data_IF_744085707251
#
_entry.id   IF_744085707251
#
_cell.length_a   1.000
_cell.length_b   1.000
_cell.length_c   1.000
_cell.angle_alpha   90.00
_cell.angle_beta   90.00
_cell.angle_gamma   90.00
#
_symmetry.space_group_name_H-M   'P 1'
#
loop_
_entity.id
_entity.type
_entity.pdbx_description
1 polymer ?
#
# COMPACT_ATOMS: atom_id res chain seq x y z
N UNK A 1 7.13 9.01 -15.48
CA UNK A 1 5.57 8.25 -15.23
C UNK A 1 5.26 7.30 -16.61
N UNK A 2 5.57 6.26 -16.44
CA UNK A 2 5.03 5.26 -17.94
C UNK A 2 3.32 6.01 -18.92
N UNK A 3 3.59 5.35 -19.96
CA UNK A 3 2.43 5.41 -20.81
C UNK A 3 1.13 4.85 -20.45
N UNK A 4 1.57 3.30 -19.72
CA UNK A 4 0.29 2.61 -19.13
C UNK A 4 0.75 2.21 -17.40
N UNK A 5 1.82 1.89 -17.06
CA UNK A 5 2.31 1.78 -15.88
C UNK A 5 2.36 3.52 -15.14
N UNK A 6 1.77 3.14 -13.90
CA UNK A 6 1.55 4.19 -13.20
C UNK A 6 2.28 4.02 -12.02
N UNK A 7 2.02 4.90 -10.76
CA UNK A 7 3.37 4.20 -9.32
C UNK A 7 3.02 2.39 -8.75
N UNK A 8 1.86 2.32 -9.21
CA UNK A 8 1.15 1.05 -8.92
C UNK A 8 0.98 0.26 -9.82
N UNK A 9 1.43 -0.30 -11.01
CA UNK A 9 1.17 -0.85 -11.80
C UNK A 9 0.26 -0.41 -12.93
N UNK A 10 -0.39 -1.29 -14.03
CA UNK A 10 -1.40 -0.77 -15.04
C UNK A 10 -2.99 -0.90 -14.18
N UNK A 11 -3.45 0.25 -14.09
CA UNK A 11 -5.19 0.08 -13.63
C UNK A 11 -6.10 0.91 -14.46
N UNK A 12 -7.39 0.56 -14.71
CA UNK A 12 -8.43 1.25 -14.93
C UNK A 12 -9.74 0.13 -14.86
N UNK A 13 -10.84 1.25 -15.16
CA UNK A 13 -12.19 0.13 -15.58
C UNK A 13 -11.90 -1.39 -15.98
N UNK A 14 -12.22 -1.88 -15.12
CA UNK A 14 -12.07 -3.30 -15.90
C UNK A 14 -13.08 -3.91 -16.84
N UNK A 15 -12.43 -4.34 -18.05
CA UNK A 15 -12.90 -4.45 -19.41
C UNK A 15 -13.60 -3.17 -20.39
N UNK A 16 -13.15 -2.22 -19.89
CA UNK A 16 -13.02 -0.63 -20.57
C UNK A 16 -12.21 0.08 -20.69
N UNK A 17 -10.97 0.16 -19.72
CA UNK A 17 -10.16 0.48 -19.77
C UNK A 17 -8.92 -0.36 -19.73
N UNK A 18 -8.65 -1.47 -18.34
CA UNK A 18 -8.29 -2.89 -18.45
C UNK A 18 -9.15 -3.62 -18.80
N UNK A 19 -8.59 -4.11 -20.23
CA UNK A 19 -9.23 -4.90 -21.38
C UNK A 19 -8.50 -6.31 -21.04
N UNK A 20 -9.09 -7.36 -21.15
CA UNK A 20 -8.70 -9.15 -21.46
C UNK A 20 -7.76 -8.71 -22.47
N UNK A 21 -7.83 -8.35 -23.93
CA UNK A 21 -6.97 -7.83 -24.49
C UNK A 21 -5.11 -7.38 -24.33
N UNK A 22 -5.52 -6.07 -23.64
CA UNK A 22 -4.45 -5.56 -22.46
C UNK A 22 -4.17 -6.07 -21.77
N UNK A 23 -4.67 -7.12 -20.89
CA UNK A 23 -3.70 -7.79 -20.06
C UNK A 23 -3.44 -8.83 -20.76
N UNK A 24 -3.82 -9.61 -21.58
CA UNK A 24 -2.70 -10.29 -22.72
C UNK A 24 -1.56 -9.99 -23.05
N UNK A 25 -1.87 -8.67 -23.40
CA UNK A 25 -0.12 -8.18 -23.98
C UNK A 25 1.00 -7.94 -23.35
N UNK A 26 0.02 -7.67 -22.03
CA UNK A 26 1.05 -7.39 -20.79
C UNK A 26 1.56 -8.94 -20.19
N UNK A 27 0.91 -9.68 -20.50
CA UNK A 27 1.57 -11.00 -19.93
C UNK A 27 2.55 -11.37 -21.45
N UNK A 28 2.15 -11.24 -22.16
CA UNK A 28 3.16 -11.63 -23.32
C UNK A 28 3.93 -11.07 -23.66
N UNK A 29 4.44 -9.53 -23.11
CA UNK A 29 5.48 -8.47 -23.30
C UNK A 29 5.93 -8.71 -21.86
N UNK A 30 5.57 -8.94 -21.28
CA UNK A 30 6.30 -8.69 -19.60
C UNK A 30 6.99 -10.57 -19.60
N UNK A 31 6.62 -11.72 -19.75
CA UNK A 31 7.21 -13.25 -20.09
C UNK A 31 8.79 -12.63 -21.78
N UNK A 32 7.88 -12.66 -22.17
CA UNK A 32 9.10 -11.87 -23.36
C UNK A 32 10.44 -11.24 -22.93
N UNK A 33 10.04 -10.23 -22.00
CA UNK A 33 11.09 -8.92 -21.58
C UNK A 33 11.72 -9.83 -20.31
N UNK A 34 11.56 -10.73 -19.95
CA UNK A 34 11.88 -11.66 -18.44
C UNK A 34 12.53 -13.02 -18.76
N UNK A 35 11.95 -13.52 -19.68
CA UNK A 35 12.42 -14.41 -20.30
C UNK A 35 14.02 -14.42 -20.80
N UNK A 36 13.92 -13.07 -21.41
CA UNK A 36 15.39 -12.82 -22.26
C UNK A 36 15.77 -13.84 -23.64
N UNK A 37 15.05 -14.42 -23.67
CA UNK A 37 15.45 -15.44 -25.26
C UNK A 37 15.80 -16.85 -24.46
N UNK A 38 16.45 -16.62 -23.28
CA UNK A 38 17.34 -18.08 -22.69
C UNK A 38 17.04 -18.61 -22.17
N UNK A 39 15.82 -18.26 -21.41
CA UNK A 39 15.20 -19.34 -20.20
C UNK A 39 13.43 -19.24 -20.61
N UNK A 40 12.88 -20.17 -19.87
CA UNK A 40 11.48 -20.18 -19.75
C UNK A 40 11.43 -19.84 -18.66
N UNK A 41 10.37 -18.22 -18.68
CA UNK A 41 10.29 -17.72 -17.66
C UNK A 41 8.95 -18.34 -16.34
N UNK A 42 9.36 -18.65 -15.01
CA UNK A 42 7.90 -18.81 -14.30
C UNK A 42 7.54 -17.61 -13.66
N UNK A 43 5.78 -17.54 -13.95
CA UNK A 43 5.53 -16.48 -13.31
C UNK A 43 4.22 -16.88 -12.15
N UNK A 44 4.18 -16.44 -11.10
CA UNK A 44 2.84 -16.66 -10.36
C UNK A 44 1.79 -15.47 -10.41
N UNK A 45 1.10 -15.57 -10.43
CA UNK A 45 -0.29 -14.93 -10.90
C UNK A 45 -1.44 -15.22 -9.48
N UNK A 46 -1.05 -14.07 -8.48
CA UNK A 46 -2.41 -14.08 -7.39
C UNK A 46 -2.99 -12.68 -7.51
N UNK A 47 -4.72 -12.95 -7.44
CA UNK A 47 -5.68 -12.01 -7.08
C UNK A 47 -6.32 -11.62 -5.79
N UNK A 48 -7.43 -10.64 -5.93
CA UNK A 48 -8.76 -10.14 -5.13
C UNK A 48 -9.57 -10.73 -5.38
N UNK A 49 -10.79 -10.69 -4.59
CA UNK A 49 -11.98 -11.16 -4.61
C UNK A 49 -12.54 -10.73 -5.84
N UNK A 50 -12.00 -9.38 -6.76
CA UNK A 50 -13.21 -8.61 -7.87
C UNK A 50 -13.66 -10.08 -8.55
N UNK A 51 -14.54 -9.70 -9.38
CA UNK A 51 -15.36 -10.59 -10.47
C UNK A 51 -14.56 -10.11 -11.43
N UNK A 52 -14.27 -9.30 -11.75
CA UNK A 52 -13.25 -9.32 -13.51
C UNK A 52 -11.95 -9.95 -13.22
N UNK A 53 -11.56 -10.04 -11.77
CA UNK A 53 -9.99 -11.40 -11.67
C UNK A 53 -10.14 -12.33 -12.49
N UNK A 54 -10.55 -12.95 -12.60
CA UNK A 54 -10.58 -13.89 -13.61
C UNK A 54 -10.16 -14.05 -15.18
N UNK A 55 -11.45 -13.00 -15.17
CA UNK A 55 -10.86 -12.38 -16.52
C UNK A 55 -9.80 -12.27 -17.19
N UNK A 56 -9.12 -11.45 -16.37
CA UNK A 56 -7.99 -10.64 -16.58
C UNK A 56 -6.87 -11.78 -16.19
N UNK A 57 -6.85 -12.63 -15.10
CA UNK A 57 -5.93 -13.45 -14.87
C UNK A 57 -5.83 -14.46 -16.03
N UNK A 58 -7.00 -15.10 -16.76
CA UNK A 58 -6.56 -15.95 -17.23
C UNK A 58 -6.33 -15.35 -18.89
N UNK A 59 -6.75 -14.45 -18.59
CA UNK A 59 -6.09 -13.52 -20.06
C UNK A 59 -4.59 -12.90 -20.03
N UNK A 60 -3.80 -12.56 -18.90
CA UNK A 60 -2.96 -12.72 -18.41
C UNK A 60 -2.02 -13.61 -18.90
N UNK A 61 -2.39 -15.05 -18.05
CA UNK A 61 -1.81 -16.08 -18.23
C UNK A 61 -1.90 -16.62 -19.79
N UNK A 62 -2.57 -16.63 -20.40
CA UNK A 62 -2.61 -17.32 -21.72
C UNK A 62 -1.46 -15.97 -22.81
N UNK A 63 -1.38 -15.05 -22.77
CA UNK A 63 -0.38 -13.99 -23.18
C UNK A 63 1.10 -14.88 -23.12
N UNK A 64 1.04 -14.83 -21.53
CA UNK A 64 2.30 -15.39 -21.21
C UNK A 64 2.72 -17.02 -22.09
N UNK A 65 1.80 -18.00 -21.48
CA UNK A 65 1.97 -19.09 -22.02
C UNK A 65 2.26 -18.86 -23.94
N UNK A 66 1.90 -17.80 -24.26
CA UNK A 66 1.96 -17.68 -25.56
C UNK A 66 3.14 -17.41 -26.08
N UNK A 67 4.43 -16.85 -25.42
CA UNK A 67 5.55 -16.60 -25.80
C UNK A 67 6.17 -17.81 -24.96
N UNK A 68 6.11 -18.66 -24.59
CA UNK A 68 6.85 -20.00 -23.66
C UNK A 68 6.84 -19.96 -22.37
N UNK A 69 6.33 -19.09 -21.99
CA UNK A 69 6.30 -18.62 -20.49
C UNK A 69 5.74 -19.46 -19.47
N UNK A 70 5.92 -20.25 -17.97
CA UNK A 70 5.07 -21.12 -17.27
C UNK A 70 4.34 -20.12 -16.24
N UNK A 71 3.12 -20.73 -16.12
CA UNK A 71 2.32 -19.87 -15.01
C UNK A 71 2.29 -21.37 -13.85
N UNK A 72 1.91 -20.16 -12.46
CA UNK A 72 1.59 -21.12 -11.26
C UNK A 72 0.21 -19.78 -10.85
N UNK A 73 -0.88 -21.07 -10.68
CA UNK A 73 -1.61 -20.19 -10.13
C UNK A 73 -1.96 -19.84 -8.76
N UNK A 74 -2.18 -18.74 -8.38
CA UNK A 74 -1.93 -19.15 -6.39
C UNK A 74 -3.61 -18.97 -6.16
N UNK A 75 -4.57 -18.56 -6.72
CA UNK A 75 -5.85 -18.11 -6.93
C UNK A 75 -5.82 -16.48 -6.18
N UNK A 76 -7.09 -16.53 -5.30
CA UNK A 76 -7.26 -15.01 -4.03
C UNK A 76 -6.17 -15.28 -2.93
N UNK A 77 -5.48 -14.41 -2.80
CA UNK A 77 -4.06 -14.15 -1.94
C UNK A 77 -4.07 -12.67 -2.18
N UNK A 78 -3.29 -12.21 -0.63
CA UNK A 78 -3.17 -10.98 -0.82
C UNK A 78 -1.81 -10.75 -1.47
N UNK A 79 -1.48 -8.97 -1.86
CA UNK A 79 -0.60 -8.55 -2.61
C UNK A 79 1.13 -8.73 -2.20
N UNK A 80 1.06 -8.85 -0.32
CA UNK A 80 2.16 -9.36 0.00
C UNK A 80 2.69 -10.81 -0.13
N UNK A 81 1.59 -11.67 -0.23
CA UNK A 81 1.77 -13.07 -0.06
C UNK A 81 1.98 -13.59 -1.49
N UNK A 82 1.83 -12.65 -2.48
CA UNK A 82 2.27 -13.19 -4.13
C UNK A 82 4.07 -12.23 -3.58
N UNK A 83 4.07 -11.57 -3.83
CA UNK A 83 5.58 -11.28 -3.52
C UNK A 83 6.60 -11.86 -2.40
N UNK A 84 5.90 -12.69 -1.43
CA UNK A 84 6.77 -13.42 -0.95
C UNK A 84 6.80 -15.12 -1.77
N UNK A 85 5.87 -15.04 -1.52
CA UNK A 85 5.50 -17.21 -2.69
C UNK A 85 6.59 -16.92 -3.75
N UNK A 86 6.84 -15.64 -4.57
CA UNK A 86 8.06 -15.58 -5.62
C UNK A 86 9.52 -15.90 -5.26
N UNK A 87 9.79 -15.59 -3.99
CA UNK A 87 10.99 -16.21 -3.70
C UNK A 87 11.17 -17.76 -3.20
N UNK A 88 9.80 -17.98 -2.76
CA UNK A 88 9.28 -19.77 -2.29
C UNK A 88 9.23 -20.40 -3.60
N UNK A 89 8.53 -20.42 -4.89
CA UNK A 89 8.67 -21.01 -5.46
C UNK A 89 9.63 -21.17 -6.77
N UNK A 90 11.32 -20.03 -6.42
CA UNK A 90 12.02 -19.68 -7.70
C UNK A 90 11.55 -19.26 -8.52
N UNK A 91 10.42 -18.18 -8.65
CA UNK A 91 10.01 -18.05 -9.86
C UNK A 91 10.44 -16.43 -10.21
N UNK A 92 10.45 -16.21 -11.65
CA UNK A 92 11.00 -15.06 -12.22
C UNK A 92 10.23 -13.84 -12.27
N UNK A 93 8.70 -14.03 -12.22
CA UNK A 93 8.25 -12.94 -11.39
C UNK A 93 6.49 -13.24 -10.91
N UNK A 94 6.44 -12.59 -9.95
CA UNK A 94 4.60 -13.02 -9.46
C UNK A 94 3.69 -11.50 -9.68
N UNK A 95 2.77 -11.58 -10.28
CA UNK A 95 2.11 -10.65 -10.55
C UNK A 95 0.74 -10.91 -9.69
N UNK A 96 0.03 -9.87 -9.65
CA UNK A 96 -1.17 -9.42 -8.61
C UNK A 96 -2.17 -8.76 -9.38
N UNK A 97 -3.31 -9.08 -9.34
CA UNK A 97 -4.62 -8.59 -10.31
C UNK A 97 -5.45 -8.03 -9.09
N UNK A 98 -5.23 -6.89 -8.42
CA UNK A 98 -5.90 -5.88 -7.77
C UNK A 98 -6.05 -4.74 -8.39
N UNK A 99 -6.92 -3.44 -7.70
CA UNK A 99 -6.62 -2.57 -7.47
C UNK A 99 -6.82 -2.23 -5.97
N UNK A 100 -6.46 -2.71 -4.84
CA UNK A 100 -6.36 -2.17 -4.01
C UNK A 100 -7.48 -1.78 -3.28
N UNK A 101 -7.71 -0.16 -2.81
CA UNK A 101 -8.76 0.32 -2.27
C UNK A 101 -9.72 0.53 -2.62
N UNK A 102 -9.36 0.71 -4.13
CA UNK A 102 -10.70 0.87 -5.11
C UNK A 102 -12.02 0.31 -5.13
N UNK A 103 -12.82 0.15 -5.34
CA UNK A 103 -14.74 -0.02 -5.70
C UNK A 103 -14.54 -1.56 -7.21
N UNK A 104 -15.11 -2.43 -6.90
CA UNK A 104 -15.11 -3.79 -7.38
C UNK A 104 -14.97 -3.39 -9.23
N UNK A 105 -15.45 -2.39 -10.16
CA UNK A 105 -15.52 -1.93 -11.28
C UNK A 105 -13.96 -1.17 -11.44
N UNK A 106 -13.24 -0.95 -10.83
CA UNK A 106 -11.32 -0.92 -10.94
C UNK A 106 -11.01 -2.06 -10.67
N UNK A 107 -10.15 -2.63 -11.14
CA UNK A 107 -8.76 -3.54 -11.22
C UNK A 107 -7.61 -3.21 -11.79
N UNK A 108 -6.35 -4.20 -11.55
CA UNK A 108 -5.17 -3.39 -11.88
C UNK A 108 -4.14 -5.01 -11.89
N UNK A 109 -2.60 -4.58 -12.89
CA UNK A 109 -1.98 -5.57 -12.52
C UNK A 109 -0.81 -4.92 -12.87
N UNK A 110 -0.31 -5.66 -11.10
CA UNK A 110 1.08 -5.19 -10.64
C UNK A 110 2.16 -6.09 -10.84
N UNK A 111 3.04 -5.70 -10.94
CA UNK A 111 4.30 -6.85 -11.40
C UNK A 111 5.42 -6.97 -10.47
N UNK A 112 5.90 -8.20 -9.64
CA UNK A 112 7.02 -8.23 -8.72
C UNK A 112 8.16 -8.96 -9.15
N UNK A 113 9.48 -8.89 -9.10
CA UNK A 113 10.48 -9.29 -9.76
C UNK A 113 10.98 -10.77 -8.47
N UNK A 114 11.50 -11.36 -9.08
CA UNK A 114 11.87 -12.51 -8.64
C UNK A 114 12.10 -12.41 -6.97
N UNK A 115 12.69 -11.56 -6.67
CA UNK A 115 13.11 -11.22 -5.40
C UNK A 115 11.84 -10.80 -4.84
N UNK A 116 10.65 -10.64 -5.54
CA UNK A 116 9.59 -9.77 -4.14
C UNK A 116 9.86 -8.32 -4.54
N UNK A 117 10.22 -7.65 -4.99
CA UNK A 117 10.38 -6.09 -5.48
C UNK A 117 9.45 -5.78 -6.49
N UNK A 118 8.64 -4.58 -6.42
CA UNK A 118 8.22 -4.02 -7.73
C UNK A 118 9.31 -4.43 -8.82
N UNK A 119 8.78 -4.11 -9.83
CA UNK A 119 9.69 -4.14 -11.36
C UNK A 119 10.42 -2.28 -11.28
N UNK A 120 11.74 -2.57 -11.75
CA UNK A 120 12.29 -1.58 -12.03
C UNK A 120 11.30 -1.04 -13.30
N UNK A 121 11.62 0.37 -13.04
CA UNK A 121 11.00 1.32 -14.43
C UNK A 121 11.63 0.87 -15.75
N UNK A 122 12.70 0.82 -15.88
CA UNK A 122 13.65 0.43 -17.41
C UNK A 122 12.65 -0.73 -17.69
N UNK A 123 12.21 -1.96 -16.81
CA UNK A 123 11.93 -3.18 -17.17
C UNK A 123 10.09 -2.68 -17.82
N UNK A 124 9.48 -2.43 -16.83
CA UNK A 124 8.35 -1.91 -17.30
C UNK A 124 8.01 -0.46 -18.40
N UNK A 125 9.02 0.05 -18.83
CA UNK A 125 9.20 1.28 -19.77
C UNK A 125 9.21 -0.01 -21.40
N UNK A 126 10.26 -0.94 -20.84
CA UNK A 126 10.62 -2.20 -22.61
C UNK A 126 9.14 -3.11 -22.18
N UNK A 127 8.20 -3.19 -21.60
CA UNK A 127 7.11 -3.92 -21.26
C UNK A 127 5.99 -2.81 -22.27
N UNK A 128 6.02 -1.91 -21.76
CA UNK A 128 5.00 -0.61 -22.49
C UNK A 128 5.38 -0.63 -23.96
N UNK A 129 6.87 -0.36 -24.47
CA UNK A 129 6.78 -0.14 -25.85
C UNK A 129 7.04 -1.44 -26.83
N UNK A 130 7.13 -2.77 -26.01
CA UNK A 130 6.56 -4.03 -26.85
C UNK A 130 5.22 -3.12 -26.60
N UNK A 131 4.59 -3.09 -26.17
CA UNK A 131 2.45 -3.21 -26.07
C UNK A 131 2.48 -2.18 -27.08
N UNK A 132 2.96 -1.17 -27.16
CA UNK A 132 2.74 -0.03 -28.14
C UNK A 132 2.68 0.22 -29.49
N UNK A 133 3.96 -0.54 -29.52
CA UNK A 133 4.90 -0.76 -31.48
C UNK A 133 4.03 -1.32 -31.74
N UNK A 134 2.67 -2.23 -31.62
CA UNK A 134 1.65 -2.64 -32.49
C UNK A 134 2.41 -3.92 -33.02
N UNK A 135 4.23 -3.77 -33.25
CA UNK A 135 4.59 -4.85 -34.19
C UNK A 135 5.86 -5.49 -32.85
N UNK A 136 4.96 -6.51 -32.18
CA UNK A 136 5.81 -7.49 -31.76
C UNK A 136 6.45 -8.72 -32.08
N UNK A 137 7.83 -8.60 -32.48
CA UNK A 137 8.18 -9.81 -33.16
C UNK A 137 9.32 -10.75 -32.37
N UNK A 138 8.68 -12.21 -31.96
CA UNK A 138 9.45 -12.73 -31.09
C UNK A 138 9.02 -14.02 -31.81
N UNK A 139 10.56 -15.10 -31.28
CA UNK A 139 10.30 -16.38 -32.05
C UNK A 139 9.20 -17.04 -31.63
N UNK A 140 8.53 -18.00 -32.72
CA UNK A 140 7.58 -18.84 -33.11
C UNK A 140 7.39 -19.67 -31.80
N UNK A 141 6.80 -19.87 -30.29
CA UNK A 141 6.87 -20.92 -29.88
C UNK A 141 5.59 -21.89 -29.88
N UNK A 142 5.56 -23.18 -30.54
CA UNK A 142 5.21 -24.44 -30.80
C UNK A 142 5.56 -25.61 -30.42
N UNK A 143 4.77 -26.63 -30.62
CA UNK A 143 4.54 -27.69 -29.53
C UNK A 143 4.96 -28.08 -28.40
N UNK A 144 5.89 -28.15 -28.15
CA UNK A 144 6.71 -28.44 -26.31
C UNK A 144 6.88 -27.07 -25.93
N UNK A 145 7.11 -26.22 -26.67
CA UNK A 145 7.76 -24.32 -26.97
C UNK A 145 6.51 -23.54 -25.79
N UNK A 146 5.20 -23.91 -26.07
CA UNK A 146 4.55 -23.93 -25.67
C UNK A 146 4.33 -23.85 -24.05
N UNK A 147 4.53 -22.63 -23.62
CA UNK A 147 3.72 -22.61 -22.21
C UNK A 147 2.89 -23.35 -21.32
N UNK A 148 3.01 -23.29 -19.73
CA UNK A 148 2.41 -24.17 -19.16
C UNK A 148 1.85 -23.63 -17.95
N UNK A 149 0.21 -23.64 -17.74
CA UNK A 149 -0.33 -23.50 -16.30
C UNK A 149 -0.93 -24.36 -15.74
N UNK A 150 -0.81 -23.95 -14.35
CA UNK A 150 -0.88 -24.95 -13.07
C UNK A 150 -1.94 -24.28 -11.73
N UNK A 151 -2.48 -25.12 -10.96
CA UNK A 151 -2.60 -24.18 -9.97
C UNK A 151 -2.25 -24.42 -8.91
N UNK A 152 -2.01 -24.05 -7.59
CA UNK A 152 -0.79 -25.05 -6.68
C UNK A 152 -1.97 -24.99 -5.36
N UNK A 153 -2.02 -25.70 -4.06
CA UNK A 153 -2.81 -25.95 -3.01
C UNK A 153 -1.98 -25.63 -1.77
N UNK A 154 -0.78 -25.16 -1.75
CA UNK A 154 0.00 -25.19 -0.90
C UNK A 154 0.26 -23.41 -0.34
N UNK A 155 0.05 -22.36 -1.51
CA UNK A 155 0.38 -21.00 -1.71
C UNK A 155 -0.16 -20.37 -0.41
N UNK A 156 -1.43 -21.04 0.04
CA UNK A 156 -1.95 -20.62 1.21
C UNK A 156 -1.51 -20.86 2.79
N UNK A 157 -1.45 -22.25 2.75
CA UNK A 157 -0.34 -22.22 3.90
C UNK A 157 0.85 -22.41 4.10
N UNK A 158 1.29 -21.80 3.05
CA UNK A 158 2.83 -21.29 3.06
C UNK A 158 3.20 -20.11 3.97
N UNK A 159 2.17 -19.28 3.05
CA UNK A 159 1.67 -17.69 3.45
C UNK A 159 1.41 -17.35 4.71
N UNK A 160 0.55 -18.63 5.32
CA UNK A 160 -0.01 -18.35 6.72
C UNK A 160 1.09 -18.97 7.31
N UNK A 161 2.32 -20.01 7.52
CA UNK A 161 3.17 -20.26 8.57
C UNK A 161 4.06 -19.13 8.55
N UNK A 162 4.38 -18.01 7.41
CA UNK A 162 5.22 -17.48 7.27
C UNK A 162 4.80 -16.19 8.16
N UNK A 163 3.60 -16.20 8.25
CA UNK A 163 3.00 -14.92 8.72
C UNK A 163 3.04 -15.44 10.61
N UNK A 164 2.48 -16.67 10.78
CA UNK A 164 2.88 -17.04 12.42
C UNK A 164 4.54 -17.11 12.60
N UNK A 165 5.20 -17.21 11.84
CA UNK A 165 7.13 -17.22 12.12
C UNK A 165 6.87 -15.86 12.77
N UNK A 166 6.66 -14.93 12.06
CA UNK A 166 6.48 -13.62 12.80
C UNK A 166 6.35 -12.94 13.85
N UNK A 167 5.68 -13.86 14.52
CA UNK A 167 4.95 -13.60 16.04
C UNK A 167 5.57 -14.78 17.01
N UNK A 168 6.20 -15.15 17.63
CA UNK A 168 6.67 -15.92 19.02
C UNK A 168 5.31 -16.11 20.21
N UNK A 169 4.62 -15.33 20.23
CA UNK A 169 3.96 -15.47 21.57
C UNK A 169 2.06 -15.75 21.31
N UNK A 170 1.52 -16.75 22.32
CA UNK A 170 -0.01 -16.96 21.76
C UNK A 170 -0.99 -15.95 21.90
N UNK A 171 -2.25 -15.84 21.65
CA UNK A 171 -3.22 -14.81 21.60
C UNK A 171 -4.43 -15.37 22.87
N UNK A 172 -4.31 -16.55 23.70
CA UNK A 172 -5.24 -16.72 24.28
C UNK A 172 -5.78 -15.65 25.07
N UNK A 173 -7.11 -15.93 25.15
CA UNK A 173 -8.26 -14.42 25.22
C UNK A 173 -7.86 -13.46 25.01
N UNK A 174 -8.00 -13.03 24.10
CA UNK A 174 -7.56 -11.91 23.47
C UNK A 174 -8.28 -11.65 22.29
N UNK A 175 -9.56 -10.61 22.12
CA UNK A 175 -10.71 -10.31 21.57
C UNK A 175 -9.97 -9.32 21.00
N UNK A 176 -10.12 -9.66 19.20
CA UNK A 176 -10.11 -9.30 18.18
C UNK A 176 -11.01 -9.09 17.23
N UNK A 177 -11.65 -7.87 16.54
CA UNK A 177 -12.02 -7.95 15.07
C UNK A 177 -11.53 -7.80 13.85
N UNK A 178 -11.75 -8.17 12.92
CA UNK A 178 -11.27 -8.34 11.77
C UNK A 178 -12.38 -7.92 10.92
N UNK A 179 -11.91 -6.76 9.68
CA UNK A 179 -12.70 -6.11 8.77
C UNK A 179 -11.56 -6.36 7.85
N UNK A 180 -11.80 -7.35 7.07
CA UNK A 180 -11.16 -8.14 6.10
C UNK A 180 -11.78 -7.65 4.43
N UNK A 181 -12.47 -6.28 4.43
CA UNK A 181 -12.81 -5.62 3.12
C UNK A 181 -13.32 -6.33 2.20
N UNK A 182 -14.09 -7.65 2.53
CA UNK A 182 -14.24 -8.65 1.25
C UNK A 182 -13.54 -8.63 -0.03
N UNK A 183 -11.88 -8.48 0.75
CA UNK A 183 -10.55 -8.64 0.07
C UNK A 183 -9.61 -9.90 0.10
N UNK A 184 -8.98 -9.92 -0.11
CA UNK A 184 -7.80 -11.12 -0.45
C UNK A 184 -7.38 -11.84 1.05
N UNK A 185 -7.75 -11.06 1.78
CA UNK A 185 -7.11 -11.27 3.86
C UNK A 185 -8.53 -12.01 4.17
N UNK A 186 -9.38 -12.14 3.00
CA UNK A 186 -10.78 -13.07 4.06
C UNK A 186 -10.88 -14.36 4.78
N UNK A 187 -9.54 -14.90 3.99
CA UNK A 187 -9.49 -16.48 4.68
C UNK A 187 -7.95 -16.01 5.23
N UNK A 188 -7.14 -15.82 4.92
CA UNK A 188 -6.20 -16.07 5.73
C UNK A 188 -5.88 -15.37 7.51
N UNK A 189 -6.31 -13.84 6.80
CA UNK A 189 -6.32 -13.08 8.20
C UNK A 189 -6.91 -13.45 9.44
N UNK A 190 -8.16 -14.31 9.29
CA UNK A 190 -8.86 -15.17 10.77
C UNK A 190 -8.36 -16.53 10.57
N UNK A 191 -7.55 -17.12 9.89
CA UNK A 191 -6.46 -18.20 9.83
C UNK A 191 -5.57 -18.24 10.90
N UNK A 192 -4.57 -17.04 10.36
CA UNK A 192 -3.69 -16.66 11.14
C UNK A 192 -3.92 -16.27 12.76
N UNK A 193 -5.29 -15.34 13.12
CA UNK A 193 -5.26 -15.47 14.47
C UNK A 193 -5.87 -16.58 15.04
N UNK A 194 -6.84 -17.36 14.84
CA UNK A 194 -7.58 -18.61 15.16
C UNK A 194 -6.35 -19.41 15.44
N UNK A 195 -5.37 -19.97 14.31
CA UNK A 195 -3.89 -20.26 14.79
C UNK A 195 -3.38 -20.27 16.41
N UNK A 196 -3.14 -18.58 16.15
CA UNK A 196 -2.58 -17.73 17.30
C UNK A 196 -3.34 -17.78 19.17
N UNK A 197 -4.68 -18.43 18.74
CA UNK A 197 -5.66 -18.66 19.82
C UNK A 197 -6.42 -17.62 20.21
N UNK A 198 -6.34 -16.07 19.11
CA UNK A 198 -7.14 -15.12 19.90
C UNK A 198 -8.89 -15.82 19.54
N UNK A 199 -9.74 -14.82 20.23
CA UNK A 199 -11.05 -14.84 20.22
C UNK A 199 -11.32 -13.98 19.29
N UNK A 200 -11.87 -14.24 17.80
CA UNK A 200 -11.95 -13.31 16.53
C UNK A 200 -13.35 -13.68 16.50
N UNK A 201 -13.84 -11.96 16.34
CA UNK A 201 -15.16 -11.49 15.46
C UNK A 201 -14.27 -10.87 14.12
N UNK A 202 -15.06 -11.51 12.84
CA UNK A 202 -14.81 -10.86 11.30
C UNK A 202 -16.29 -10.49 11.14
N UNK A 203 -16.03 -9.43 10.13
CA UNK A 203 -17.05 -8.80 9.60
C UNK A 203 -16.27 -8.31 7.89
N UNK A 204 -17.09 -7.98 7.36
CA UNK A 204 -16.58 -7.96 5.78
C UNK A 204 -16.20 -9.16 5.32
N UNK A 205 -16.56 -10.48 5.43
CA UNK A 205 -15.63 -11.52 4.93
C UNK A 205 -16.27 -12.47 4.10
N UNK A 206 -17.68 -11.97 3.23
CA UNK A 206 -17.91 -12.70 2.28
C UNK A 206 -18.35 -12.33 0.97
N UNK A 207 -17.39 -12.38 -0.03
CA UNK A 207 -17.16 -11.83 -0.91
C UNK A 207 -17.80 -12.34 -2.24
N UNK A 208 -18.53 -11.54 -2.70
CA UNK A 208 -19.59 -12.21 -3.94
C UNK A 208 -18.60 -11.42 -5.47
N UNK A 209 -18.01 -10.80 -5.20
CA UNK A 209 -17.14 -10.68 -6.55
C UNK A 209 -17.52 -8.84 -7.17
N UNK A 210 -18.21 -7.85 -6.04
CA UNK A 210 -18.82 -6.75 -6.61
C UNK A 210 -18.95 -5.91 -4.85
N UNK A 211 -18.76 -6.55 -3.64
CA UNK A 211 -18.90 -6.09 -2.73
C UNK A 211 -17.22 -5.50 -1.71
N UNK A 212 -16.55 -5.78 -2.61
CA UNK A 212 -14.93 -5.26 -1.86
C UNK A 212 -14.86 -4.14 -1.49
N UNK A 213 -14.37 -3.79 -0.60
CA UNK A 213 -14.13 -2.23 -0.45
C UNK A 213 -15.39 -1.82 -0.15
N UNK A 214 -16.84 -2.06 -0.40
CA UNK A 214 -18.23 -1.18 -0.36
C UNK A 214 -18.46 -1.31 1.19
N UNK A 215 -18.23 0.24 1.30
CA UNK A 215 -18.53 0.77 2.74
C UNK A 215 -17.67 -0.42 4.13
N UNK A 216 -16.64 -0.45 3.90
CA UNK A 216 -15.40 -1.51 4.73
C UNK A 216 -14.05 -1.42 4.67
N UNK A 217 -13.50 -2.32 5.27
CA UNK A 217 -12.17 -2.07 5.05
C UNK A 217 -11.24 -0.79 5.62
N UNK A 218 -9.92 -0.36 5.42
CA UNK A 218 -9.05 0.63 6.06
C UNK A 218 -9.36 1.48 5.29
N UNK A 219 -10.17 1.72 4.34
CA UNK A 219 -10.99 3.26 4.05
C UNK A 219 -12.31 3.57 4.86
N UNK A 220 -13.56 2.93 5.21
CA UNK A 220 -14.16 2.62 5.90
C UNK A 220 -14.65 2.06 7.49
N UNK A 221 -13.59 2.45 8.19
CA UNK A 221 -13.43 1.53 9.43
C UNK A 221 -14.71 2.08 10.48
N UNK A 222 -15.55 2.60 10.00
CA UNK A 222 -16.84 3.04 10.44
C UNK A 222 -17.24 1.87 11.55
N UNK A 223 -18.14 0.62 10.57
CA UNK A 223 -18.51 -0.57 11.37
C UNK A 223 -17.45 -1.47 11.77
N UNK A 224 -16.00 -1.15 11.78
CA UNK A 224 -15.00 -1.79 12.72
C UNK A 224 -15.16 -1.58 13.54
N UNK A 225 -15.22 0.19 13.90
CA UNK A 225 -15.36 0.76 15.27
C UNK A 225 -16.43 0.83 16.17
N UNK A 226 -17.63 0.87 15.47
CA UNK A 226 -18.82 0.03 15.94
C UNK A 226 -18.85 -1.49 16.97
N UNK A 227 -18.14 -2.09 15.95
CA UNK A 227 -18.40 -3.84 16.40
C UNK A 227 -17.05 -4.22 17.53
N UNK A 228 -16.18 -3.23 17.62
CA UNK A 228 -15.04 -3.12 18.41
C UNK A 228 -15.86 -3.28 20.02
N UNK A 229 -16.28 -2.09 20.08
CA UNK A 229 -17.14 -1.14 21.01
C UNK A 229 -18.47 -2.37 21.65
N UNK A 230 -19.00 -2.78 21.21
CA UNK A 230 -20.37 -3.71 20.69
C UNK A 230 -19.57 -5.20 21.56
N UNK A 231 -18.87 -5.59 20.83
CA UNK A 231 -18.26 -7.03 21.68
C UNK A 231 -17.30 -6.64 22.66
N UNK A 232 -16.79 -5.76 23.31
CA UNK A 232 -15.79 -5.14 24.13
C UNK A 232 -14.35 -5.63 23.29
N UNK A 233 -13.85 -5.50 22.36
CA UNK A 233 -12.89 -6.34 22.03
C UNK A 233 -11.47 -5.37 22.42
N UNK A 234 -10.33 -5.93 22.35
CA UNK A 234 -8.90 -5.08 22.61
C UNK A 234 -8.71 -4.17 21.86
N UNK A 235 -9.13 -4.87 20.57
CA UNK A 235 -8.59 -4.09 19.01
C UNK A 235 -9.08 -4.63 17.67
N UNK A 236 -9.76 -4.05 17.00
CA UNK A 236 -9.68 -3.85 16.36
C UNK A 236 -8.72 -3.93 14.51
N UNK A 237 -8.51 -4.51 13.68
CA UNK A 237 -7.87 -4.38 12.23
C UNK A 237 -8.92 -4.51 11.22
N UNK A 238 -8.47 -3.48 10.22
CA UNK A 238 -8.82 -3.02 8.97
C UNK A 238 -8.41 -2.92 8.03
N UNK A 239 -8.08 -4.27 7.28
CA UNK A 239 -7.15 -4.19 5.89
C UNK A 239 -7.92 -3.81 4.46
N UNK A 240 -7.97 -3.29 3.73
CA UNK A 240 -7.93 -3.17 2.35
C UNK A 240 -8.04 -4.33 1.05
N UNK A 241 -8.45 -4.04 -0.10
CA UNK A 241 -9.03 -5.41 -0.94
C UNK A 241 -7.28 -6.11 -1.06
N UNK A 242 -6.46 -5.63 -1.09
CA UNK A 242 -5.34 -7.17 -1.42
C UNK A 242 -4.46 -6.62 -0.27
N UNK A 243 -5.00 -5.95 1.15
CA UNK A 243 -4.39 -6.49 2.09
C UNK A 243 -3.06 -5.89 2.17
N UNK A 244 -2.62 -4.94 1.35
CA UNK A 244 -1.48 -4.46 1.61
C UNK A 244 -0.65 -3.57 2.50
N UNK A 245 -2.33 -2.72 3.45
CA UNK A 245 -2.97 -1.80 4.17
C UNK A 245 -3.71 -2.57 5.67
N UNK A 246 -3.04 -1.24 6.64
CA UNK A 246 -4.01 -1.64 7.93
C UNK A 246 -4.13 -0.22 8.26
N UNK A 247 -5.33 -0.42 9.08
CA UNK A 247 -5.96 0.25 9.96
C UNK A 247 -6.20 0.06 11.37
N UNK A 248 -6.23 0.53 12.60
CA UNK A 248 -6.36 -0.57 13.39
C UNK A 248 -7.31 0.66 14.22
N UNK A 249 -8.12 -0.02 14.92
CA UNK A 249 -8.59 0.50 16.06
C UNK A 249 -8.59 0.04 17.37
N UNK A 250 -8.58 0.97 18.54
CA UNK A 250 -8.48 0.90 19.69
C UNK A 250 -10.06 0.48 20.50
N UNK A 251 -9.09 -0.22 21.83
CA UNK A 251 -10.64 -0.59 22.56
C UNK A 251 -11.83 0.46 22.99
N UNK A 252 -11.50 1.95 22.38
CA UNK A 252 -12.79 2.96 22.89
C UNK A 252 -13.63 2.93 21.33
N UNK A 253 -13.19 2.56 20.00
CA UNK A 253 -13.69 2.75 18.72
C UNK A 253 -12.62 3.51 18.59
N UNK A 254 -11.70 4.41 18.97
CA UNK A 254 -10.70 5.22 18.37
C UNK A 254 -10.21 4.86 16.90
N UNK A 255 -10.00 5.05 15.65
CA UNK A 255 -9.02 5.16 14.88
C UNK A 255 -7.51 5.52 15.06
N UNK A 256 -6.67 3.97 15.02
CA UNK A 256 -4.91 4.95 14.68
C UNK A 256 -5.00 4.03 13.49
N UNK A 257 -3.96 5.25 12.57
CA UNK A 257 -3.89 5.56 10.80
C UNK A 257 -2.43 5.02 11.25
N UNK A 258 -1.45 4.68 9.80
CA UNK A 258 -0.40 4.19 9.62
C UNK A 258 0.52 5.22 10.60
N UNK A 259 0.58 6.54 10.83
CA UNK A 259 1.39 6.95 11.64
C UNK A 259 1.68 6.85 12.88
N UNK A 260 0.46 6.31 13.47
CA UNK A 260 -0.06 5.48 14.91
C UNK A 260 0.76 4.36 15.23
N UNK A 261 0.35 3.80 14.25
CA UNK A 261 1.38 1.85 13.94
C UNK A 261 2.77 2.50 13.71
N UNK A 262 3.22 3.02 13.29
CA UNK A 262 4.48 3.51 12.35
C UNK A 262 5.37 3.98 13.87
N UNK A 263 4.47 4.97 14.67
CA UNK A 263 4.88 5.13 15.92
C UNK A 263 5.09 3.88 16.87
N UNK A 264 4.25 3.23 17.38
CA UNK A 264 4.13 2.26 17.98
C UNK A 264 4.92 1.22 18.04
N UNK A 265 5.20 0.81 16.76
CA UNK A 265 5.75 -0.14 16.49
C UNK A 265 7.43 0.08 16.41
N UNK A 266 7.79 1.12 15.85
CA UNK A 266 8.69 2.06 15.83
C UNK A 266 9.47 1.90 17.31
N UNK A 267 8.83 2.59 18.30
CA UNK A 267 8.99 2.28 19.87
C UNK A 267 9.35 0.80 20.13
N UNK A 268 8.58 -0.27 19.80
CA UNK A 268 8.34 -1.37 20.31
C UNK A 268 10.45 -2.01 19.65
N UNK A 269 10.03 -1.96 18.27
CA UNK A 269 11.51 -2.56 18.14
C UNK A 269 13.23 -1.62 18.47
N UNK A 270 12.79 -0.40 18.75
CA UNK A 270 14.14 0.09 19.60
C UNK A 270 13.95 -0.48 20.89
N UNK A 271 13.26 -0.82 21.50
CA UNK A 271 13.13 -1.53 23.08
C UNK A 271 13.61 -2.78 22.94
N UNK A 272 13.63 -2.98 21.71
CA UNK A 272 14.15 -5.23 21.72
C UNK A 272 15.33 -4.76 20.75
N UNK A 273 15.81 -3.49 20.63
CA UNK A 273 17.22 -3.51 20.01
C UNK A 273 17.42 -3.53 18.81
N UNK A 274 16.06 -3.69 17.81
CA UNK A 274 16.07 -4.10 16.46
C UNK A 274 15.58 -3.22 15.39
N UNK A 275 15.91 -2.02 16.23
CA UNK A 275 15.54 -0.75 15.18
C UNK A 275 16.81 -0.12 14.25
N UNK A 276 17.16 -0.50 13.36
CA UNK A 276 18.57 -0.29 12.82
C UNK A 276 19.12 1.01 12.84
N UNK A 277 19.73 1.93 13.80
CA UNK A 277 20.14 3.13 13.80
C UNK A 277 19.24 4.07 14.19
N UNK A 278 18.37 3.18 15.13
CA UNK A 278 17.43 4.20 15.91
C UNK A 278 16.60 5.18 14.42
N UNK A 279 16.10 4.70 13.23
CA UNK A 279 15.35 5.35 12.19
C UNK A 279 14.21 4.98 11.85
N UNK A 280 13.65 5.37 11.67
CA UNK A 280 12.03 4.67 10.26
C UNK A 280 12.46 5.85 9.56
N UNK A 281 11.73 5.16 8.72
CA UNK A 281 11.11 6.06 7.00
C UNK A 281 9.80 6.01 6.94
N UNK A 282 9.36 7.58 6.60
CA UNK A 282 7.88 7.99 6.40
C UNK A 282 7.96 8.82 5.11
N UNK A 283 6.81 9.10 5.08
CA UNK A 283 6.56 9.95 3.71
C UNK A 283 6.31 12.03 4.19
N UNK A 284 6.74 12.44 3.26
CA UNK A 284 5.83 14.00 3.52
C UNK A 284 4.26 14.00 4.19
N UNK A 285 4.05 12.71 3.94
CA UNK A 285 2.37 13.13 4.22
C UNK A 285 2.08 12.92 5.31
N UNK A 286 3.05 11.84 6.04
CA UNK A 286 3.37 11.88 7.74
C UNK A 286 2.88 13.23 8.75
N UNK A 287 2.07 12.70 9.60
CA UNK A 287 1.78 13.81 10.78
C UNK A 287 3.38 14.49 11.17
N UNK A 288 3.15 15.61 11.69
CA UNK A 288 3.88 16.27 12.41
C UNK A 288 4.35 15.91 13.63
N UNK A 289 3.47 15.09 14.20
CA UNK A 289 3.05 14.23 15.66
C UNK A 289 3.59 13.27 14.92
N UNK A 290 4.55 12.60 14.36
CA UNK A 290 4.95 11.51 14.10
C UNK A 290 6.21 11.90 14.66
N UNK A 291 6.86 13.09 13.83
CA UNK A 291 8.64 13.97 14.39
C UNK A 291 8.54 14.03 15.53
N UNK A 292 7.90 14.63 16.19
CA UNK A 292 7.67 15.50 17.74
C UNK A 292 7.61 13.89 18.27
N UNK A 293 7.13 12.58 18.26
CA UNK A 293 7.06 11.46 18.91
C UNK A 293 8.01 10.95 18.95
N UNK A 294 8.20 10.33 17.71
CA UNK A 294 10.43 9.62 17.44
C UNK A 294 11.10 10.37 18.35
N UNK A 295 11.38 11.91 17.95
CA UNK A 295 12.07 12.49 18.99
C UNK A 295 12.30 12.36 20.04
N UNK A 296 11.08 12.51 20.89
CA UNK A 296 11.21 12.65 21.94
C UNK A 296 11.46 10.93 22.50
N UNK A 297 11.27 9.72 22.15
CA UNK A 297 11.67 8.43 22.01
C UNK A 297 13.18 7.93 21.28
N UNK A 298 14.09 9.68 20.98
CA UNK A 298 15.34 9.72 20.19
C UNK A 298 15.08 8.13 19.28
N UNK A 299 14.07 8.48 18.18
CA UNK A 299 14.22 7.66 16.85
C UNK A 299 14.02 8.80 16.22
N UNK A 300 15.27 8.78 14.98
CA UNK A 300 15.44 9.97 13.71
C UNK A 300 13.94 9.28 12.66
N UNK A 301 13.86 10.51 11.80
CA UNK A 301 12.73 10.08 11.10
C UNK A 301 13.06 10.41 9.28
N UNK A 302 13.02 9.48 8.33
CA UNK A 302 13.94 9.25 7.29
C UNK A 302 12.65 9.87 6.56
N UNK A 303 12.60 11.31 5.87
CA UNK A 303 11.10 11.53 5.10
C UNK A 303 11.73 11.66 4.15
N UNK A 304 10.60 10.85 3.17
CA UNK A 304 10.40 11.02 1.69
C UNK A 304 9.35 11.39 0.66
N UNK A 305 9.43 11.57 -0.30
CA UNK A 305 8.02 11.34 -1.16
C UNK A 305 7.38 10.79 -0.93
N UNK A 306 5.53 10.85 -1.58
CA UNK A 306 4.56 9.81 -0.98
C UNK A 306 4.46 9.13 -2.21
N UNK A 307 4.61 8.08 -1.68
CA UNK A 307 4.18 6.73 -2.66
C UNK A 307 4.94 5.28 -1.77
N UNK A 308 4.78 3.84 -1.84
CA UNK A 308 5.00 2.95 -1.17
C UNK A 308 7.02 2.82 -1.99
N UNK A 309 6.98 2.93 -2.95
CA UNK A 309 7.93 2.73 -3.58
C UNK A 309 9.41 3.66 -3.29
N UNK A 310 8.75 4.58 -3.16
CA UNK A 310 9.74 6.10 -2.25
C UNK A 310 10.52 5.26 -1.06
N UNK A 311 9.19 5.34 0.05
CA UNK A 311 9.54 4.45 1.02
C UNK A 311 10.16 3.46 1.45
N UNK A 312 10.05 2.26 0.44
CA UNK A 312 11.26 0.98 0.30
C UNK A 312 12.60 1.12 -0.40
N UNK A 313 12.32 2.09 -1.58
CA UNK A 313 14.17 2.92 -1.92
C UNK A 313 14.90 3.67 -0.43
N UNK A 314 14.41 4.37 0.06
CA UNK A 314 14.76 5.05 1.35
C UNK A 314 14.85 4.11 2.42
N UNK A 315 14.33 3.09 2.63
CA UNK A 315 14.48 1.93 3.52
C UNK A 315 16.33 0.86 2.92
N UNK A 316 15.93 0.61 1.84
CA UNK A 316 17.18 0.43 1.44
C UNK A 316 18.30 0.98 1.27
N UNK A 317 18.25 2.39 0.98
CA UNK A 317 19.44 3.04 1.21
C UNK A 317 20.21 3.34 2.42
N UNK A 318 19.06 3.49 3.33
CA UNK A 318 19.58 4.08 5.02
C UNK A 318 19.72 2.68 5.75
N UNK A 319 19.09 1.74 5.18
CA UNK A 319 19.41 0.25 6.08
C UNK A 319 18.19 0.38 7.12
N UNK A 320 17.06 1.39 7.12
CA UNK A 320 15.76 1.28 7.73
C UNK A 320 15.05 0.30 7.99
N UNK A 321 14.50 -0.76 8.89
CA UNK A 321 14.00 -1.89 8.66
C UNK A 321 12.23 -2.00 8.81
N UNK A 322 11.88 -0.13 9.27
CA UNK A 322 10.55 -0.04 9.38
C UNK A 322 10.04 1.24 8.69
N UNK A 323 9.19 1.26 8.04
CA UNK A 323 8.48 2.85 6.93
C UNK A 323 7.27 2.17 6.64
N UNK A 324 7.11 3.91 6.31
CA UNK A 324 5.21 3.26 6.01
C UNK A 324 4.68 4.62 5.58
N UNK A 325 3.70 5.03 4.94
CA UNK A 325 2.65 5.68 4.88
C UNK A 325 1.14 5.99 6.07
N UNK A 326 0.92 7.25 5.89
CA UNK A 326 -0.07 7.78 7.02
C UNK A 326 -1.41 6.52 6.41
N UNK A 327 -1.98 6.54 5.26
CA UNK A 327 -2.62 5.21 4.84
C UNK A 327 -2.49 3.71 5.32
N UNK A 328 -1.56 3.50 5.89
CA UNK A 328 -1.46 2.37 6.59
C UNK A 328 -0.40 1.14 5.43
N UNK A 329 0.05 1.56 4.59
CA UNK A 329 1.28 0.95 3.98
C UNK A 329 2.27 0.46 4.93
N UNK A 330 2.47 -0.52 5.44
CA UNK A 330 3.52 -0.73 6.43
C UNK A 330 4.69 -1.56 6.23
N UNK A 331 5.91 -1.73 5.99
CA UNK A 331 6.84 -2.29 5.44
C UNK A 331 7.95 -2.64 6.53
N UNK A 332 7.93 -3.95 6.82
CA UNK A 332 8.59 -4.37 7.68
C UNK A 332 9.86 -5.53 7.19
N UNK A 333 10.84 -4.48 6.73
CA UNK A 333 12.15 -5.20 5.81
C UNK A 333 12.51 -6.48 6.07
N UNK A 334 12.78 -6.99 7.66
CA UNK A 334 13.54 -8.13 8.16
C UNK A 334 12.29 -9.42 7.54
N UNK A 335 11.15 -9.04 7.28
CA UNK A 335 10.01 -9.98 6.88
C UNK A 335 9.51 -9.91 5.26
N UNK A 336 9.22 -8.50 4.81
CA UNK A 336 8.54 -8.36 3.50
C UNK A 336 8.88 -7.02 2.85
N UNK A 337 9.17 -7.54 1.45
CA UNK A 337 9.49 -6.48 0.76
C UNK A 337 8.84 -5.33 0.44
N UNK A 338 7.45 -5.40 0.78
CA UNK A 338 6.30 -4.23 0.58
C UNK A 338 5.64 -4.22 1.64
N UNK A 339 4.42 -3.39 1.52
CA UNK A 339 3.13 -3.46 2.88
C UNK A 339 2.46 -4.57 2.66
N UNK A 340 2.45 -5.32 3.86
CA UNK A 340 1.41 -6.21 4.69
C UNK A 340 0.84 -6.16 5.66
N UNK A 341 -0.53 -5.86 5.16
CA UNK A 341 -1.37 -5.24 6.49
C UNK A 341 -1.43 -6.87 7.96
N UNK A 342 -1.79 -7.83 7.16
CA UNK A 342 -2.15 -8.48 8.27
C UNK A 342 -0.18 -9.14 9.21
N UNK A 343 0.54 -8.85 8.44
CA UNK A 343 2.01 -8.63 8.82
C UNK A 343 1.66 -7.73 10.22
N UNK A 344 1.38 -6.75 9.79
CA UNK A 344 1.86 -5.29 10.67
C UNK A 344 0.57 -5.22 11.23
N UNK A 345 -0.16 -5.52 11.59
CA UNK A 345 -1.14 -6.08 12.58
C UNK A 345 -0.77 -7.43 13.75
N UNK A 346 0.15 -8.40 13.09
CA UNK A 346 0.92 -9.29 14.28
C UNK A 346 2.06 -8.32 14.68
N UNK A 347 3.05 -7.37 14.05
CA UNK A 347 3.85 -6.62 14.93
C UNK A 347 3.11 -5.74 15.61
N UNK A 348 2.06 -5.15 15.33
CA UNK A 348 1.25 -4.14 16.36
C UNK A 348 0.86 -4.65 17.30
N UNK A 349 0.16 -6.56 17.57
CA UNK A 349 0.32 -7.46 18.91
C UNK A 349 1.39 -7.11 19.89
N UNK A 350 2.27 -7.44 19.15
CA UNK A 350 3.49 -7.72 19.91
C UNK A 350 3.93 -6.41 20.56
N UNK A 351 3.34 -5.27 19.87
CA UNK A 351 3.84 -3.67 20.67
C UNK A 351 2.86 -3.91 21.75
N UNK A 352 1.72 -4.27 21.57
CA UNK A 352 0.61 -3.86 22.27
C UNK A 352 1.24 -5.25 23.97
N UNK A 353 1.56 -6.26 23.64
CA UNK A 353 2.04 -7.34 24.53
C UNK A 353 3.10 -6.68 25.31
N UNK A 354 3.90 -5.78 24.46
CA UNK A 354 5.75 -5.47 24.95
C UNK A 354 5.24 -4.15 26.19
N UNK A 355 4.17 -3.85 25.47
CA UNK A 355 3.65 -2.23 26.96
C UNK A 355 3.21 -2.58 27.43
N UNK A 356 2.33 -3.90 27.80
CA UNK A 356 1.42 -3.83 28.75
C UNK A 356 0.34 -2.84 28.76
N UNK A 357 -0.01 -2.13 28.20
CA UNK A 357 -0.88 -0.76 28.01
C UNK A 357 -1.85 -1.33 27.40
N UNK A 358 -3.35 -0.67 27.07
CA UNK A 358 -4.48 -0.88 26.22
C UNK A 358 -4.10 0.08 25.19
N UNK A 359 -5.15 -0.62 23.71
CA UNK A 359 -4.20 0.04 22.83
C UNK A 359 -4.71 1.83 22.67
N UNK A 360 -6.01 2.11 23.29
CA UNK A 360 -6.44 3.12 23.69
C UNK A 360 -4.83 4.47 24.11
N UNK A 361 -4.35 3.76 25.35
CA UNK A 361 -3.43 4.71 25.67
C UNK A 361 -2.20 4.63 25.48
N UNK A 362 -2.16 3.34 24.34
CA UNK A 362 -0.92 3.91 23.49
C UNK A 362 -1.07 5.09 22.35
N UNK A 363 -2.57 5.19 21.78
CA UNK A 363 -2.57 6.08 20.64
C UNK A 363 -2.47 7.71 21.23
N UNK A 364 -3.04 7.23 22.29
CA UNK A 364 -3.20 8.82 23.34
C UNK A 364 -1.79 9.06 23.39
N UNK A 365 -0.76 8.66 23.34
CA UNK A 365 0.66 9.01 23.88
C UNK A 365 1.36 10.26 22.68
N UNK A 366 0.42 9.82 21.03
CA UNK A 366 0.72 10.11 20.10
C UNK A 366 -0.31 11.54 20.18
N UNK A 367 0.46 12.29 19.74
CA UNK A 367 -0.40 13.67 19.23
C UNK A 367 -0.38 13.72 18.20
N UNK A 368 -1.67 13.76 17.19
CA UNK A 368 -2.19 13.83 16.08
C UNK A 368 -2.57 15.35 15.56
N UNK A 369 -1.69 16.31 15.05
CA UNK A 369 -1.88 17.91 14.77
C UNK A 369 -3.10 17.87 13.66
N UNK A 370 -3.97 18.90 13.95
CA UNK A 370 -4.99 19.40 13.00
C UNK A 370 -4.48 19.65 11.73
N UNK A 371 -4.92 18.99 10.53
CA UNK A 371 -4.70 19.10 9.43
C UNK A 371 -5.66 19.86 8.07
N UNK A 372 -5.17 21.14 7.64
CA UNK A 372 -5.74 21.53 6.75
C UNK A 372 -5.27 21.49 4.86
N UNK A 373 -6.21 20.88 4.47
CA UNK A 373 -5.79 20.75 2.90
C UNK A 373 -6.76 21.23 1.90
N UNK A 374 -5.83 22.56 1.01
CA UNK A 374 -7.06 23.09 -0.08
C UNK A 374 -6.39 23.38 -0.99
N UNK A 375 -7.18 22.62 -2.31
CA UNK A 375 -6.57 21.70 -3.74
C UNK A 375 -6.97 23.21 -4.73
N UNK A 376 -6.13 24.04 -5.07
CA UNK A 376 -5.83 25.07 -5.99
C UNK A 376 -5.62 24.28 -7.47
N UNK A 377 -6.64 24.34 -7.86
CA UNK A 377 -6.82 24.32 -9.53
C UNK A 377 -6.09 25.16 -10.12
N UNK A 378 -5.01 24.43 -11.32
CA UNK A 378 -3.98 25.25 -12.02
C UNK A 378 -4.41 25.03 -13.62
N UNK A 379 -4.31 25.95 -14.83
CA UNK A 379 -3.74 25.53 -15.99
C UNK A 379 -2.70 24.42 -15.96
N UNK A 380 -2.66 23.39 -16.45
CA UNK A 380 -1.73 22.17 -16.49
C UNK A 380 0.03 22.54 -17.12
N UNK A 381 -0.73 23.59 -17.88
CA UNK A 381 0.77 24.29 -18.26
C UNK A 381 1.67 24.87 -17.24
N UNK A 382 1.29 25.52 -16.45
CA UNK A 382 1.53 26.33 -15.15
C UNK A 382 1.89 25.33 -14.51
N UNK A 383 1.87 24.38 -14.08
CA UNK A 383 1.56 23.71 -12.99
C UNK A 383 3.25 23.47 -11.96
N UNK A 384 4.06 23.53 -12.85
CA UNK A 384 5.67 23.44 -12.45
C UNK A 384 6.02 24.74 -11.93
N UNK A 385 5.53 25.77 -12.79
CA UNK A 385 5.85 27.45 -12.76
C UNK A 385 5.16 27.62 -11.11
N UNK A 386 4.57 27.55 -10.38
CA UNK A 386 3.60 28.01 -9.64
C UNK A 386 4.83 27.73 -8.50
N UNK A 387 5.62 26.77 -8.02
CA UNK A 387 6.20 26.62 -7.10
C UNK A 387 7.47 27.53 -7.06
N UNK A 388 7.60 27.98 -8.58
CA UNK A 388 8.93 29.50 -8.99
C UNK A 388 8.31 30.45 -8.46
N UNK A 389 7.51 30.56 -8.36
CA UNK A 389 6.74 32.41 -8.30
C UNK A 389 7.26 32.93 -7.33
N UNK A 390 7.70 34.17 -7.15
CA UNK A 390 8.02 35.09 -6.20
C UNK A 390 7.24 35.39 -5.06
N UNK A 391 5.73 35.70 -5.71
CA UNK A 391 4.58 35.93 -4.48
C UNK A 391 4.24 34.90 -4.12
N UNK A 392 4.10 33.77 -4.75
CA UNK A 392 3.88 32.59 -3.53
C UNK A 392 4.68 31.99 -3.24
N UNK A 393 5.93 32.38 -3.43
CA UNK A 393 6.89 31.26 -2.11
C UNK A 393 7.05 32.82 -1.40
N UNK A 394 7.22 34.49 -1.33
CA UNK A 394 6.76 35.37 -0.51
C UNK A 394 5.85 35.19 0.54
N UNK A 395 4.38 34.10 0.23
CA UNK A 395 3.41 33.90 0.88
C UNK A 395 3.37 32.59 1.57
N UNK A 396 4.30 31.92 1.15
CA UNK A 396 4.54 30.75 2.04
C UNK A 396 5.11 30.85 2.89
N UNK A 397 6.82 31.63 2.62
CA UNK A 397 7.15 32.19 3.33
C UNK A 397 6.62 32.76 5.17
N UNK A 398 5.71 33.38 4.20
CA UNK A 398 5.23 34.04 5.59
C UNK A 398 3.87 33.39 6.68
N UNK A 399 3.86 32.17 5.76
CA UNK A 399 3.18 31.63 7.08
C UNK A 399 3.93 30.71 7.43
N UNK A 400 4.89 30.10 6.46
CA UNK A 400 5.55 28.93 7.58
C UNK A 400 6.63 29.93 9.02
N UNK A 401 6.56 31.12 8.83
CA UNK A 401 7.19 31.86 10.03
C UNK A 401 6.15 31.96 11.22
N UNK A 402 4.49 32.05 10.58
CA UNK A 402 3.84 31.89 11.58
C UNK A 402 3.45 30.80 12.53
N UNK A 403 3.90 29.68 11.67
CA UNK A 403 3.78 28.39 11.75
C UNK A 403 5.12 27.66 12.56
N UNK A 404 6.34 28.58 12.94
CA UNK A 404 7.54 28.32 13.19
C UNK A 404 7.08 27.56 14.92
N UNK A 405 7.60 26.43 14.83
CA UNK A 405 7.68 25.78 16.02
C UNK A 405 6.43 25.02 16.42
N UNK A 406 5.07 25.01 16.46
CA UNK A 406 3.48 24.74 16.23
C UNK A 406 2.99 24.33 14.91
N UNK A 407 3.38 24.48 13.82
CA UNK A 407 3.36 23.34 12.59
C UNK A 407 3.76 23.67 11.63
N UNK A 408 3.32 22.98 10.70
CA UNK A 408 4.13 22.91 9.31
C UNK A 408 3.16 23.68 7.83
N UNK A 409 3.90 23.61 7.23
CA UNK A 409 3.69 24.23 5.64
C UNK A 409 3.72 22.97 4.43
N UNK A 410 3.07 22.31 3.81
CA UNK A 410 3.48 21.25 2.58
C UNK A 410 2.46 21.81 1.15
N UNK A 411 3.11 22.35 0.38
CA UNK A 411 2.72 22.67 -0.79
C UNK A 411 3.54 21.73 -1.87
N UNK A 412 2.66 20.82 -2.52
CA UNK A 412 3.11 19.85 -3.37
C UNK A 412 2.30 19.66 -4.87
N UNK A 413 2.69 19.98 -6.29
CA UNK A 413 1.79 19.46 -7.22
C UNK A 413 1.06 18.24 -7.03
N UNK A 414 -0.28 18.05 -7.60
CA UNK A 414 -0.46 16.42 -7.72
C UNK A 414 0.07 16.05 -8.53
N UNK A 415 0.36 14.56 -8.53
CA UNK A 415 0.99 13.81 -9.66
C UNK A 415 0.24 13.50 -10.95
N UNK A 416 -1.58 13.30 -10.75
CA UNK A 416 -2.34 13.24 -11.78
C UNK A 416 -3.38 14.25 -12.02
N UNK A 417 -3.59 15.44 -11.15
CA UNK A 417 -4.79 16.49 -11.86
C UNK A 417 -3.82 17.62 -11.95
N UNK A 418 -4.35 18.00 -12.55
CA UNK A 418 -4.28 19.71 -12.47
C UNK A 418 -4.57 20.64 -11.28
N UNK A 419 -3.68 20.38 -10.32
CA UNK A 419 -3.86 20.96 -9.20
C UNK A 419 -2.79 20.99 -8.19
N UNK A 420 -2.39 21.69 -7.58
CA UNK A 420 -1.25 22.26 -6.57
C UNK A 420 -2.00 21.60 -4.87
N UNK A 421 -1.70 21.10 -4.31
CA UNK A 421 -2.07 20.76 -2.88
C UNK A 421 -1.29 21.75 -2.07
N UNK A 422 -1.81 22.51 -1.29
CA UNK A 422 -1.77 23.01 0.32
C UNK A 422 -2.21 22.48 1.94
N UNK A 423 -1.02 22.07 2.20
CA UNK A 423 -1.58 21.33 2.80
C UNK A 423 -1.00 22.10 4.28
N UNK A 424 -1.67 22.34 5.47
CA UNK A 424 -0.82 22.74 6.57
C UNK A 424 -1.35 22.16 8.17
N UNK A 425 -0.19 22.09 8.81
CA UNK A 425 -0.16 21.17 10.00
C UNK A 425 -0.29 22.34 11.20
N UNK A 426 -1.23 21.97 12.31
CA UNK A 426 -0.88 22.81 13.97
C UNK A 426 -1.94 22.79 14.45
N UNK A 427 -2.09 23.35 15.33
CA UNK A 427 -2.92 23.24 16.87
C UNK A 427 -4.45 23.45 16.64
N UNK A 428 -4.79 24.76 15.80
CA UNK A 428 -5.97 25.52 15.48
C UNK A 428 -6.55 25.24 13.67
N UNK A 429 -7.56 24.52 14.03
CA UNK A 429 -7.90 24.05 12.47
C UNK A 429 -8.82 25.30 12.00
N UNK A 430 -8.74 26.62 12.34
CA UNK A 430 -9.98 27.15 11.77
C UNK A 430 -8.60 28.62 11.18
N UNK A 431 -7.37 28.42 11.81
CA UNK A 431 -6.30 29.27 11.08
C UNK A 431 -5.53 28.49 10.21
N UNK A 432 -4.96 27.09 10.60
CA UNK A 432 -4.32 26.39 9.15
C UNK A 432 -5.40 26.63 7.74
N UNK A 433 -7.29 26.32 8.27
CA UNK A 433 -8.12 26.37 6.95
C UNK A 433 -8.11 27.95 6.35
N UNK A 434 -7.80 28.84 7.07
CA UNK A 434 -7.70 30.24 6.42
C UNK A 434 -6.36 30.85 5.68
N UNK A 435 -5.38 30.43 6.46
CA UNK A 435 -4.11 30.01 5.76
C UNK A 435 -4.15 29.79 4.75
N UNK A 436 -4.34 27.95 4.73
CA UNK A 436 -4.55 27.31 3.58
C UNK A 436 -5.06 27.89 2.21
N UNK A 437 -6.31 28.21 2.35
CA UNK A 437 -6.95 29.09 1.47
C UNK A 437 -6.13 30.65 0.98
N UNK A 438 -5.90 31.30 1.93
CA UNK A 438 -5.01 33.00 1.69
C UNK A 438 -4.07 32.22 0.69
N UNK A 439 -3.03 30.79 0.78
CA UNK A 439 -2.10 30.63 -0.05
C UNK A 439 -2.42 30.20 -1.02
N UNK A 440 -3.96 29.29 -0.91
CA UNK A 440 -4.38 28.45 -2.13
C UNK A 440 -4.94 29.59 -3.30
N UNK A 441 -5.69 30.30 -2.73
CA UNK A 441 -5.93 31.71 -3.47
C UNK A 441 -5.17 32.39 -4.22
N UNK A 442 -4.35 32.58 -4.31
CA UNK A 442 -2.97 33.39 -4.96
C UNK A 442 -2.99 32.59 -6.23
N UNK A 443 -2.48 31.42 -5.55
CA UNK A 443 -1.95 30.19 -6.72
C UNK A 443 -3.33 30.11 -8.04
N UNK A 444 -4.50 30.19 -7.20
CA UNK A 444 -5.34 30.20 -8.70
C UNK A 444 -5.60 31.39 -8.79
N UNK A 445 -5.36 32.97 -8.63
CA UNK A 445 -5.33 34.05 -9.07
C UNK A 445 -4.67 34.30 -10.48
N UNK A 446 -3.19 33.83 -9.88
CA UNK A 446 -1.80 33.83 -10.84
C UNK A 446 -2.09 32.58 -11.75
N UNK A 447 -2.52 31.34 -11.76
CA UNK A 447 -2.03 30.22 -12.47
C UNK A 447 -3.71 29.33 -12.87
N UNK A 448 -4.32 30.12 -11.71
CA UNK A 448 -6.16 29.55 -12.55
C UNK A 448 -6.05 29.56 -13.44
N UNK A 449 -7.02 28.51 -14.15
CA UNK A 449 -7.96 28.25 -15.80
C UNK A 449 -8.91 29.68 -15.79
N UNK A 450 -8.39 30.30 -16.78
CA UNK A 450 -9.50 31.95 -16.95
C UNK A 450 -10.67 30.97 -17.57
#
# INVERSE_FOLDING_TARGET
MGRLFGTDGVRGVANKELTATLAYEIGRAASYVLGNGNHRPVFLIGRDTRISGELLENALAAGIMSVGGDVIKLGVLPTPAVARLVRHYEADAGVVISASHNSFEYNGIKIFNGKGFKLDDRIEEKIEDIILAKEFRHPEYVGEHVGRCRPVEDAFSIYEQDLLNTIDTRLDGMKIVLDTANGASYQIAPAVYKALGADVTVISNTPDGININEHCGSTHPENLQKKVVEVGADVGFAYDGDADRLIVVDDKGQVLNGDHVLCICGKMLKSQGKLYDNKITATVMSNLGVDKYMEKQGISVDVTGVGDRYVLESMLKTGSVLGGEQSGHMIFLDYTTTGDGVLSSLQFIKAIQASAKKVSEMGEEIVIYPQALVNAKVNPEYKKEVMDDSDVQARIAEVEKKLEGVGRVLIRPSGTEPLIRVMLEGEDTEELKADAEYIAQLIIEKFGEK
#
